data_IF_746613232506
#
_entry.id   IF_746613232506
#
_cell.length_a   1.000
_cell.length_b   1.000
_cell.length_c   1.000
_cell.angle_alpha   90.00
_cell.angle_beta   90.00
_cell.angle_gamma   90.00
#
_symmetry.space_group_name_H-M   'P 1'
#
loop_
_entity.id
_entity.type
_entity.pdbx_description
1 polymer ?
#
# COMPACT_ATOMS: atom_id res chain seq x y z
N UNK A 1 20.72 -4.18 57.60
CA UNK A 1 20.37 -4.46 56.03
C UNK A 1 20.81 -5.38 55.72
N UNK A 2 19.62 -6.34 55.54
CA UNK A 2 19.76 -8.15 55.14
C UNK A 2 19.56 -8.21 53.84
N UNK A 3 20.92 -8.61 53.30
CA UNK A 3 20.86 -9.02 52.15
C UNK A 3 19.78 -10.31 51.50
N UNK A 4 19.24 -10.60 52.31
CA UNK A 4 18.44 -11.73 51.74
C UNK A 4 17.33 -11.20 51.28
N UNK A 5 16.27 -9.96 52.38
CA UNK A 5 15.28 -9.33 51.57
C UNK A 5 14.98 -8.33 50.30
N UNK A 6 16.53 -7.85 49.94
CA UNK A 6 16.96 -7.45 48.70
C UNK A 6 16.71 -8.28 47.12
N UNK A 7 17.03 -9.58 47.61
CA UNK A 7 16.59 -10.80 46.67
C UNK A 7 15.13 -11.07 46.28
N UNK A 8 14.87 -11.96 47.71
CA UNK A 8 13.45 -11.56 47.40
C UNK A 8 12.34 -10.63 47.00
N UNK A 9 12.66 -9.28 47.45
CA UNK A 9 11.82 -8.48 46.61
C UNK A 9 12.45 -8.43 45.09
N UNK A 10 13.77 -8.09 44.58
CA UNK A 10 13.97 -8.10 42.74
C UNK A 10 13.04 -9.57 42.24
N UNK A 11 13.48 -10.62 43.19
CA UNK A 11 12.50 -12.10 42.31
C UNK A 11 11.12 -11.52 42.51
N UNK A 12 10.20 -11.21 43.33
CA UNK A 12 8.94 -10.71 43.06
C UNK A 12 8.62 -10.03 41.91
N UNK A 13 9.34 -8.89 41.85
CA UNK A 13 8.69 -7.34 41.13
C UNK A 13 9.21 -8.28 39.51
N UNK A 14 10.44 -9.01 39.31
CA UNK A 14 10.40 -9.86 38.06
C UNK A 14 9.46 -10.82 37.44
N UNK A 15 9.12 -11.57 38.59
CA UNK A 15 7.76 -12.39 38.36
C UNK A 15 6.29 -11.91 37.97
N UNK A 16 6.27 -10.40 38.57
CA UNK A 16 5.11 -9.84 38.61
C UNK A 16 4.64 -9.13 37.23
N UNK A 17 6.10 -8.47 36.73
CA UNK A 17 6.34 -8.11 35.33
C UNK A 17 5.92 -9.22 33.93
N UNK A 18 6.45 -10.22 34.19
CA UNK A 18 6.59 -11.42 33.86
C UNK A 18 4.81 -12.03 33.44
N UNK A 19 4.45 -12.26 34.13
CA UNK A 19 3.19 -12.46 34.39
C UNK A 19 1.87 -11.69 33.91
N UNK A 20 2.02 -10.26 33.98
CA UNK A 20 1.38 -9.17 33.68
C UNK A 20 1.83 -8.78 32.20
N UNK A 21 2.99 -8.85 31.19
CA UNK A 21 3.02 -9.39 30.16
C UNK A 21 3.21 -10.35 29.37
N UNK A 22 2.63 -11.63 30.06
CA UNK A 22 2.29 -12.98 29.79
C UNK A 22 0.52 -12.70 29.53
N UNK A 23 0.13 -12.20 30.56
CA UNK A 23 -1.66 -11.99 30.44
C UNK A 23 -1.46 -11.00 29.10
N UNK A 24 -1.41 -9.95 29.20
CA UNK A 24 -1.31 -9.17 28.16
C UNK A 24 -0.93 -9.40 26.39
N UNK A 25 -0.15 -10.42 26.53
CA UNK A 25 -0.36 -11.64 25.45
C UNK A 25 -1.35 -12.44 25.16
N UNK A 26 -1.85 -12.67 26.44
CA UNK A 26 -2.49 -13.90 25.95
C UNK A 26 -3.98 -12.82 25.63
N UNK A 27 -4.27 -11.98 26.17
CA UNK A 27 -5.49 -10.93 25.95
C UNK A 27 -5.30 -10.47 24.37
N UNK A 28 -4.07 -10.36 23.99
CA UNK A 28 -4.14 -9.56 22.63
C UNK A 28 -4.10 -10.77 21.62
N UNK A 29 -3.94 -11.85 21.55
CA UNK A 29 -4.55 -13.25 20.77
C UNK A 29 -5.86 -13.55 20.92
N UNK A 30 -6.48 -13.26 22.06
CA UNK A 30 -7.51 -13.48 22.45
C UNK A 30 -8.73 -12.69 21.15
N UNK A 31 -8.24 -11.35 21.59
CA UNK A 31 -8.65 -9.81 20.72
C UNK A 31 -8.89 -10.37 18.78
N UNK A 32 -9.68 -10.31 18.47
CA UNK A 32 -9.73 -9.99 16.74
C UNK A 32 -9.42 -11.71 16.59
N UNK A 33 -9.68 -12.68 17.68
CA UNK A 33 -9.67 -14.06 17.30
C UNK A 33 -10.84 -14.65 16.16
N UNK A 34 -12.07 -13.88 16.35
CA UNK A 34 -12.88 -14.37 15.07
C UNK A 34 -12.66 -13.33 13.90
N UNK A 35 -12.34 -12.62 13.54
CA UNK A 35 -11.38 -12.00 12.38
C UNK A 35 -10.30 -12.62 11.89
N UNK A 36 -9.38 -13.46 12.68
CA UNK A 36 -8.24 -13.78 12.68
C UNK A 36 -8.76 -15.33 12.12
N UNK A 37 -9.79 -16.27 12.63
CA UNK A 37 -9.99 -17.14 12.43
C UNK A 37 -10.59 -17.29 10.35
N UNK A 38 -11.90 -16.17 10.29
CA UNK A 38 -12.37 -15.65 9.35
C UNK A 38 -11.35 -15.84 8.22
N UNK A 39 -9.99 -14.79 8.81
CA UNK A 39 -8.92 -14.79 7.60
C UNK A 39 -8.67 -16.47 6.95
N UNK A 40 -8.37 -17.14 8.06
CA UNK A 40 -7.75 -18.08 7.77
C UNK A 40 -8.31 -19.51 7.21
N UNK A 41 -9.72 -19.30 7.67
CA UNK A 41 -10.61 -19.84 6.61
C UNK A 41 -10.68 -19.77 4.86
N UNK A 42 -10.08 -18.52 4.83
CA UNK A 42 -10.27 -18.47 3.21
C UNK A 42 -8.73 -18.23 2.93
N UNK A 43 -7.47 -18.87 3.19
CA UNK A 43 -6.30 -18.72 2.79
C UNK A 43 -5.37 -18.30 3.08
N UNK A 44 -6.04 -17.17 4.62
CA UNK A 44 -4.99 -16.44 5.23
C UNK A 44 -3.84 -16.89 6.14
N UNK A 45 -2.89 -16.25 5.66
CA UNK A 45 -1.53 -16.68 6.03
C UNK A 45 -0.98 -15.64 6.86
N UNK A 46 -1.80 -14.18 7.21
CA UNK A 46 -0.64 -13.12 7.81
C UNK A 46 -2.15 -12.39 8.32
N UNK A 47 -2.42 -11.77 9.66
CA UNK A 47 -3.39 -10.91 9.85
C UNK A 47 -2.53 -9.89 11.04
N UNK A 48 -2.43 -8.59 10.77
CA UNK A 48 -2.22 -7.83 11.75
C UNK A 48 -3.29 -6.24 11.85
N UNK A 49 -3.10 -6.34 12.98
CA UNK A 49 -3.60 -5.15 13.77
C UNK A 49 -3.07 -4.28 14.29
N UNK A 50 -2.84 -2.93 13.47
CA UNK A 50 -1.84 -1.76 14.05
C UNK A 50 -2.94 -0.72 14.42
N UNK A 51 -2.64 0.42 15.66
CA UNK A 51 -3.41 1.05 15.93
C UNK A 51 -2.71 2.00 16.50
N UNK A 52 -2.70 3.90 16.29
CA UNK A 52 -1.37 4.75 16.51
C UNK A 52 -0.05 4.13 16.35
N UNK A 53 -0.05 3.10 15.55
CA UNK A 53 1.59 2.41 15.11
C UNK A 53 2.02 1.67 16.18
N UNK A 54 0.88 0.92 17.45
CA UNK A 54 1.15 -0.01 18.13
C UNK A 54 0.31 -1.25 17.51
N UNK A 55 1.41 -2.47 17.48
CA UNK A 55 0.53 -3.71 17.46
C UNK A 55 -0.64 -4.25 18.34
N UNK A 56 -1.80 -3.86 17.69
CA UNK A 56 -2.88 -4.95 18.52
C UNK A 56 -2.92 -6.39 18.53
N UNK A 57 -2.84 -6.66 17.93
CA UNK A 57 -3.00 -8.30 17.19
C UNK A 57 -1.94 -8.89 15.96
N UNK A 58 -1.84 -9.57 16.34
CA UNK A 58 -0.74 -10.42 15.23
C UNK A 58 -0.93 -12.12 15.13
N UNK A 59 -1.73 -12.57 13.67
CA UNK A 59 -1.82 -14.28 13.64
C UNK A 59 -1.14 -14.44 12.12
N UNK A 60 -0.25 -15.74 12.63
CA UNK A 60 0.24 -16.50 11.45
C UNK A 60 0.02 -17.64 11.38
N UNK A 61 -1.15 -17.96 10.62
CA UNK A 61 -1.59 -19.13 9.62
C UNK A 61 -0.49 -20.12 9.24
N UNK A 62 0.22 -19.31 8.65
CA UNK A 62 1.44 -19.98 7.56
C UNK A 62 2.77 -18.56 7.91
N UNK A 63 3.90 -19.43 8.13
CA UNK A 63 5.03 -18.99 7.98
C UNK A 63 5.26 -18.05 9.27
N UNK A 64 5.93 -17.18 9.47
CA UNK A 64 5.51 -15.73 10.61
C UNK A 64 6.27 -14.70 9.82
N UNK A 65 6.26 -14.01 11.23
CA UNK A 65 6.54 -12.81 11.27
C UNK A 65 7.00 -11.78 9.95
N UNK A 66 8.52 -12.36 9.72
CA UNK A 66 9.01 -12.33 8.35
C UNK A 66 8.87 -12.90 7.36
N UNK A 67 8.11 -13.48 7.25
CA UNK A 67 7.46 -14.10 5.74
C UNK A 67 7.01 -13.33 5.09
N UNK A 68 7.84 -13.05 3.85
CA UNK A 68 7.07 -12.33 2.51
C UNK A 68 6.14 -12.91 1.95
N UNK A 69 4.88 -12.32 1.53
CA UNK A 69 4.09 -13.34 0.54
C UNK A 69 4.16 -12.20 -0.42
N UNK A 70 3.61 -13.02 -2.05
CA UNK A 70 3.42 -11.46 -2.59
C UNK A 70 2.13 -10.71 -2.46
N UNK A 71 1.65 -9.73 -3.07
CA UNK A 71 0.37 -9.43 -2.27
C UNK A 71 0.27 -8.69 -3.47
N UNK A 72 0.19 -8.89 -4.72
CA UNK A 72 -0.07 -8.86 -6.06
C UNK A 72 -0.80 -7.70 -6.30
N UNK A 73 -1.76 -6.64 -6.65
CA UNK A 73 -2.17 -5.54 -6.99
C UNK A 73 -1.76 -4.41 -5.89
N UNK A 74 -2.04 -5.27 -4.57
CA UNK A 74 -1.56 -4.61 -3.28
C UNK A 74 -0.21 -3.92 -3.29
N UNK A 75 0.67 -4.42 -4.01
CA UNK A 75 1.84 -3.54 -4.58
C UNK A 75 1.72 -2.55 -4.54
N UNK A 76 0.66 -1.66 -5.26
CA UNK A 76 0.18 0.04 -5.83
C UNK A 76 0.42 0.30 -5.09
N UNK A 77 -0.05 0.56 -3.30
CA UNK A 77 0.29 1.16 -2.20
C UNK A 77 1.87 1.42 -2.22
N UNK A 78 2.55 1.28 -3.01
CA UNK A 78 4.17 1.53 -3.05
C UNK A 78 4.32 2.84 -4.02
N UNK A 79 3.68 2.77 -5.12
CA UNK A 79 3.73 4.00 -6.33
C UNK A 79 3.27 5.18 -4.88
N UNK A 80 2.39 5.71 -4.38
CA UNK A 80 2.47 6.98 -3.72
C UNK A 80 3.42 7.01 -2.98
N UNK A 81 4.12 6.20 -2.34
CA UNK A 81 5.63 5.94 -1.24
C UNK A 81 6.65 6.85 -2.46
N UNK A 82 6.76 5.86 -3.09
CA UNK A 82 7.80 6.51 -4.55
C UNK A 82 7.45 7.82 -4.40
N UNK A 83 5.94 8.73 -5.35
CA UNK A 83 6.10 9.96 -5.91
C UNK A 83 6.05 10.46 -4.34
N UNK A 84 5.95 10.25 -3.66
CA UNK A 84 6.31 11.20 -2.51
C UNK A 84 7.66 11.63 -1.68
N UNK A 85 8.09 10.39 -2.04
CA UNK A 85 9.63 10.66 -2.12
C UNK A 85 10.16 11.50 -2.73
N UNK A 86 10.19 11.10 -3.91
CA UNK A 86 10.57 12.03 -4.80
C UNK A 86 10.45 13.40 -4.90
N UNK A 87 8.91 13.40 -4.32
CA UNK A 87 8.81 14.79 -4.36
C UNK A 87 9.51 15.76 -3.14
N UNK A 88 9.48 14.79 -2.33
CA UNK A 88 10.39 15.44 -0.75
C UNK A 88 11.50 15.93 -1.23
N UNK A 89 12.39 14.66 -2.10
CA UNK A 89 13.82 14.99 -2.16
C UNK A 89 13.83 16.07 -4.01
N UNK A 90 12.93 16.46 -4.17
CA UNK A 90 12.32 17.63 -4.83
C UNK A 90 13.01 17.42 -6.53
N UNK A 91 12.73 15.97 -6.53
CA UNK A 91 13.44 15.52 -8.02
C UNK A 91 11.94 15.30 -8.97
N UNK A 92 10.98 15.46 -8.39
CA UNK A 92 9.73 15.75 -9.37
C UNK A 92 8.49 16.89 -8.56
N UNK A 93 7.56 17.08 -9.48
CA UNK A 93 6.51 17.59 -8.97
C UNK A 93 5.10 17.27 -9.25
N UNK A 94 3.99 17.01 -8.67
CA UNK A 94 2.74 15.91 -9.51
C UNK A 94 2.33 16.90 -10.53
N UNK A 95 2.51 18.06 -10.45
CA UNK A 95 1.39 18.59 -11.76
C UNK A 95 2.84 18.76 -12.85
N UNK A 96 3.88 18.81 -12.57
CA UNK A 96 4.69 18.83 -14.31
C UNK A 96 4.06 17.62 -15.09
N UNK A 97 4.56 17.96 -16.38
CA UNK A 97 4.03 17.26 -17.40
C UNK A 97 5.01 16.09 -17.49
N UNK A 98 4.73 14.74 -17.77
CA UNK A 98 4.79 13.58 -18.25
C UNK A 98 6.25 13.59 -19.31
N UNK A 99 5.82 14.90 -20.27
CA UNK A 99 6.99 14.99 -21.38
C UNK A 99 8.47 15.45 -21.25
N UNK A 100 7.82 15.81 -20.16
CA UNK A 100 9.36 16.96 -19.42
C UNK A 100 10.27 15.90 -19.17
N UNK A 101 9.64 14.49 -18.86
CA UNK A 101 10.93 13.30 -18.77
C UNK A 101 10.77 12.02 -20.03
N UNK A 102 9.82 12.41 -20.39
CA UNK A 102 9.43 11.28 -21.75
C UNK A 102 9.33 12.50 -22.59
N UNK A 103 10.69 13.40 -23.38
CA UNK A 103 10.54 14.13 -24.33
C UNK A 103 10.04 13.94 -25.15
N UNK A 104 9.77 12.83 -26.12
CA UNK A 104 9.29 12.63 -27.26
C UNK A 104 7.83 12.52 -26.95
N UNK A 105 7.20 12.75 -25.89
CA UNK A 105 5.60 13.07 -25.76
C UNK A 105 5.62 14.90 -26.10
N UNK A 106 6.44 15.40 -25.77
CA UNK A 106 6.42 16.98 -26.11
C UNK A 106 5.84 17.01 -27.78
N UNK A 107 6.07 16.31 -28.65
CA UNK A 107 5.33 16.88 -29.52
C UNK A 107 3.65 16.03 -30.27
N UNK A 108 3.45 15.70 -29.29
CA UNK A 108 2.34 15.03 -29.07
C UNK A 108 1.16 15.52 -28.32
N UNK A 109 0.11 16.16 -28.99
CA UNK A 109 -0.74 17.25 -28.47
C UNK A 109 -1.59 16.77 -27.48
N UNK A 110 -1.74 15.53 -27.06
CA UNK A 110 -2.56 14.94 -25.92
C UNK A 110 -1.86 14.52 -25.11
N UNK A 111 -0.66 13.52 -25.54
CA UNK A 111 0.28 13.21 -24.32
C UNK A 111 0.76 14.11 -23.99
N UNK A 112 1.62 15.42 -24.25
CA UNK A 112 2.05 16.56 -23.59
C UNK A 112 1.25 16.96 -22.72
N UNK A 113 -0.14 16.87 -22.72
CA UNK A 113 -1.62 17.25 -21.64
C UNK A 113 -1.08 16.39 -20.29
N UNK A 114 -0.69 15.09 -20.52
CA UNK A 114 -0.77 14.50 -19.12
C UNK A 114 0.41 14.77 -18.14
N UNK A 115 0.22 14.90 -16.71
CA UNK A 115 0.75 15.31 -15.83
C UNK A 115 0.88 14.24 -14.87
N UNK A 116 2.39 14.65 -14.23
CA UNK A 116 2.04 13.07 -13.16
C UNK A 116 1.33 12.82 -12.11
N UNK A 117 0.37 13.79 -11.53
CA UNK A 117 -1.27 13.41 -11.25
C UNK A 117 -2.02 12.67 -11.56
N UNK A 118 -1.83 13.10 -13.14
CA UNK A 118 -3.28 12.56 -14.38
C UNK A 118 -2.76 11.26 -14.45
N UNK A 119 -1.42 10.81 -14.50
CA UNK A 119 -1.09 9.44 -14.64
C UNK A 119 -1.21 8.60 -13.37
N UNK A 120 -0.65 8.72 -12.50
CA UNK A 120 -0.79 8.08 -10.89
C UNK A 120 -2.33 7.84 -10.70
N UNK A 121 -2.80 9.04 -11.08
CA UNK A 121 -4.21 8.71 -10.47
C UNK A 121 -5.32 7.84 -11.54
N UNK A 122 -4.50 7.17 -12.15
CA UNK A 122 -5.52 6.12 -13.65
C UNK A 122 -5.72 6.91 -14.42
N UNK A 123 -6.36 8.40 -14.92
CA UNK A 123 -6.87 8.93 -15.71
C UNK A 123 -6.10 9.65 -17.03
N UNK A 124 -5.15 9.56 -17.33
CA UNK A 124 -3.93 9.30 -18.26
C UNK A 124 -4.95 8.58 -19.55
N UNK A 125 -5.83 8.10 -19.68
CA UNK A 125 -6.43 7.42 -20.77
C UNK A 125 -5.15 6.19 -21.30
N UNK A 126 -4.16 6.31 -20.74
CA UNK A 126 -3.43 5.15 -21.17
C UNK A 126 -3.80 3.87 -20.83
N UNK A 127 -3.89 2.95 -21.84
CA UNK A 127 -4.36 1.14 -20.75
C UNK A 127 -3.30 0.79 -22.05
N UNK A 128 -3.22 -1.07 -21.96
CA UNK A 128 -2.16 -2.08 -22.77
C UNK A 128 -3.94 -2.88 -23.22
N UNK A 129 -3.36 -3.05 -24.36
CA UNK A 129 -4.10 -4.14 -25.00
C UNK A 129 -4.45 -5.59 -24.01
N UNK A 130 -5.68 -6.15 -23.84
CA UNK A 130 -5.89 -6.99 -23.32
C UNK A 130 -4.66 -8.10 -23.51
N UNK A 131 -4.12 -8.81 -24.63
CA UNK A 131 -3.41 -9.64 -25.06
C UNK A 131 -2.00 -9.25 -25.22
N UNK A 132 -1.82 -7.92 -25.22
CA UNK A 132 -0.46 -7.21 -25.91
C UNK A 132 0.61 -7.29 -24.66
N UNK A 133 1.94 -6.82 -25.16
CA UNK A 133 2.86 -6.63 -24.30
C UNK A 133 2.79 -5.42 -23.39
N UNK A 134 3.33 -5.99 -21.73
CA UNK A 134 3.10 -5.26 -21.03
C UNK A 134 4.90 -4.49 -20.28
N UNK A 135 5.24 -4.43 -21.58
CA UNK A 135 6.66 -3.56 -21.45
C UNK A 135 6.69 -2.10 -21.55
N UNK A 136 8.37 -1.78 -21.12
CA UNK A 136 8.23 -0.40 -21.76
C UNK A 136 7.99 0.24 -22.91
N UNK A 137 8.35 -0.11 -23.89
CA UNK A 137 8.63 0.28 -25.22
C UNK A 137 6.81 0.63 -25.80
N UNK A 138 6.29 -0.76 -25.05
CA UNK A 138 5.11 -0.48 -25.64
C UNK A 138 4.08 0.53 -24.48
N UNK A 139 4.38 0.93 -23.62
CA UNK A 139 3.88 1.59 -22.79
C UNK A 139 3.88 3.08 -23.21
N UNK A 140 5.25 3.23 -23.35
CA UNK A 140 5.67 4.58 -23.99
C UNK A 140 5.06 4.97 -25.10
N UNK A 141 4.97 4.02 -26.02
CA UNK A 141 4.37 4.03 -27.75
C UNK A 141 2.76 4.10 -27.64
N UNK A 142 2.02 3.88 -26.16
CA UNK A 142 0.74 4.17 -25.98
C UNK A 142 -0.32 5.26 -26.56
N UNK A 143 -1.59 5.23 -26.92
CA UNK A 143 -1.97 6.36 -27.31
C UNK A 143 -3.17 6.24 -26.91
N UNK A 144 -3.60 7.89 -25.68
CA UNK A 144 -4.65 7.84 -24.53
C UNK A 144 -5.65 7.33 -25.63
N UNK A 145 -6.51 6.77 -25.20
CA UNK A 145 -8.18 6.44 -25.42
C UNK A 145 -8.85 7.51 -24.97
N UNK A 146 -9.21 7.89 -24.21
CA UNK A 146 -9.60 9.12 -23.99
C UNK A 146 -8.89 10.26 -23.59
N UNK A 147 -9.85 11.36 -23.56
CA UNK A 147 -8.91 12.70 -23.01
C UNK A 147 -8.67 12.23 -21.87
N UNK A 148 -7.18 13.27 -21.10
CA UNK A 148 -6.28 12.55 -19.62
C UNK A 148 -7.19 13.58 -18.88
N UNK A 149 -7.19 12.96 -17.68
CA UNK A 149 -8.05 13.15 -16.68
C UNK A 149 -9.25 13.26 -16.99
N UNK A 150 -10.74 12.54 -18.01
CA UNK A 150 -11.56 12.38 -17.83
C UNK A 150 -12.11 11.12 -17.37
N UNK A 151 -11.50 9.89 -17.93
CA UNK A 151 -11.98 8.36 -17.48
C UNK A 151 -10.70 7.99 -16.91
N UNK A 152 -11.27 7.14 -15.42
CA UNK A 152 -10.60 6.03 -15.36
C UNK A 152 -10.69 4.80 -15.50
N UNK A 153 -9.27 3.91 -15.94
CA UNK A 153 -8.24 3.07 -16.12
C UNK A 153 -7.80 1.84 -15.13
N UNK A 154 -8.40 1.16 -14.19
CA UNK A 154 -7.71 -0.15 -13.45
C UNK A 154 -6.60 -0.56 -14.41
N UNK A 155 -5.43 0.22 -15.35
CA UNK A 155 -4.48 -0.29 -15.94
C UNK A 155 -2.90 -0.70 -15.11
N UNK A 156 -2.28 -1.47 -16.11
CA UNK A 156 -0.59 -1.37 -15.23
C UNK A 156 0.39 -0.53 -16.36
N UNK A 157 -0.36 0.30 -17.79
CA UNK A 157 0.48 0.91 -18.46
C UNK A 157 1.37 2.11 -17.20
N UNK A 158 0.23 2.76 -16.49
CA UNK A 158 0.54 4.26 -15.72
C UNK A 158 1.64 3.91 -14.55
N UNK A 159 1.78 2.28 -14.00
CA UNK A 159 2.79 2.11 -13.05
C UNK A 159 4.18 1.68 -13.94
N UNK A 160 3.99 1.44 -14.90
CA UNK A 160 5.13 1.14 -16.01
C UNK A 160 5.69 2.17 -16.73
N UNK A 161 5.05 3.19 -16.66
CA UNK A 161 5.29 4.58 -17.24
C UNK A 161 6.17 5.80 -16.17
N UNK A 162 4.99 5.29 -14.66
CA UNK A 162 5.92 5.98 -13.29
C UNK A 162 7.10 5.30 -13.27
N UNK A 163 7.72 4.06 -13.29
CA UNK A 163 8.92 3.26 -12.93
C UNK A 163 9.93 3.50 -13.99
N UNK A 164 9.69 4.26 -15.37
CA UNK A 164 10.82 5.13 -15.78
C UNK A 164 10.84 6.15 -15.56
N UNK A 165 9.94 7.06 -15.41
CA UNK A 165 9.95 8.49 -15.22
C UNK A 165 10.99 8.59 -14.01
N UNK A 166 10.45 7.67 -12.99
CA UNK A 166 11.63 7.61 -11.49
C UNK A 166 12.89 7.33 -11.61
N UNK A 167 12.99 6.40 -12.70
CA UNK A 167 14.51 5.94 -13.36
C UNK A 167 15.08 6.94 -13.77
N UNK A 168 14.66 7.59 -14.36
CA UNK A 168 15.28 8.96 -15.53
C UNK A 168 15.66 9.86 -14.07
N UNK A 169 14.53 10.53 -13.33
CA UNK A 169 15.15 11.51 -12.43
C UNK A 169 15.83 11.47 -11.59
N UNK A 170 16.38 10.17 -11.21
CA UNK A 170 17.11 9.68 -10.46
C UNK A 170 18.28 9.48 -10.81
N UNK A 171 18.65 8.62 -11.93
CA UNK A 171 19.95 8.72 -13.18
C UNK A 171 20.25 10.64 -12.91
N UNK A 172 19.39 11.16 -13.60
CA UNK A 172 19.65 12.89 -14.10
C UNK A 172 19.93 13.55 -12.71
N UNK A 173 19.57 12.97 -11.57
CA UNK A 173 20.01 13.36 -10.19
C UNK A 173 21.31 12.62 -9.44
N UNK A 174 22.01 11.84 -10.03
CA UNK A 174 23.03 10.75 -9.49
C UNK A 174 22.74 10.62 -7.89
N UNK A 175 21.05 10.04 -8.30
CA UNK A 175 20.90 8.78 -7.67
C UNK A 175 20.90 7.58 -7.30
N UNK A 176 20.34 6.23 -6.47
CA UNK A 176 19.96 4.73 -6.91
C UNK A 176 18.67 5.00 -8.04
N UNK A 177 19.61 4.51 -9.04
CA UNK A 177 18.87 4.68 -10.37
C UNK A 177 17.47 3.55 -10.68
N UNK A 178 17.35 2.66 -9.87
CA UNK A 178 16.64 1.42 -9.43
C UNK A 178 15.23 2.40 -8.49
N UNK A 179 14.55 2.38 -9.01
CA UNK A 179 13.23 3.01 -8.72
C UNK A 179 13.03 1.94 -6.93
N UNK A 180 13.07 0.92 -7.34
CA UNK A 180 12.63 0.25 -5.92
C UNK A 180 13.35 -0.38 -5.30
N UNK A 181 15.08 -0.43 -5.67
CA UNK A 181 16.06 0.30 -4.60
C UNK A 181 16.31 1.74 -3.71
N UNK A 182 15.95 2.57 -4.35
CA UNK A 182 15.88 4.23 -4.27
C UNK A 182 14.85 3.81 -2.92
N UNK A 183 13.26 3.45 -3.02
CA UNK A 183 12.55 3.58 -2.89
C UNK A 183 12.61 2.93 -1.04
N UNK A 184 13.16 1.47 -1.35
CA UNK A 184 13.67 0.39 -0.17
C UNK A 184 14.61 1.64 0.49
N UNK A 185 16.11 2.24 0.26
CA UNK A 185 16.60 2.48 0.77
C UNK A 185 16.55 4.06 1.34
N UNK A 186 15.73 4.68 0.62
CA UNK A 186 15.24 6.36 0.76
C UNK A 186 14.40 6.03 2.31
N UNK A 187 13.51 5.51 1.94
CA UNK A 187 12.14 5.30 2.89
C UNK A 187 11.38 4.02 3.39
N UNK A 188 11.77 2.82 2.69
CA UNK A 188 11.11 1.57 3.60
C UNK A 188 11.76 1.16 4.53
N UNK A 189 13.37 1.11 4.35
CA UNK A 189 14.52 0.42 5.52
C UNK A 189 14.34 1.78 6.68
N UNK A 190 14.33 2.95 6.75
CA UNK A 190 13.79 3.93 7.69
C UNK A 190 12.47 3.32 8.46
N UNK A 191 11.67 2.81 7.81
CA UNK A 191 10.14 2.28 8.53
C UNK A 191 10.44 1.21 9.24
N UNK A 192 10.73 0.27 8.72
CA UNK A 192 11.55 -0.86 9.15
C UNK A 192 10.50 -1.53 8.02
N UNK A 193 10.07 -1.44 6.54
CA UNK A 193 9.19 -1.77 6.22
C UNK A 193 10.19 -3.21 5.31
N UNK A 194 10.80 -4.66 6.08
CA UNK A 194 11.34 -5.37 5.60
C UNK A 194 11.34 -6.45 6.00
N UNK A 195 11.20 -7.52 5.72
CA UNK A 195 11.96 -7.87 3.95
C UNK A 195 11.07 -7.41 3.18
N UNK A 196 11.57 -7.33 1.81
CA UNK A 196 10.83 -6.68 0.31
C UNK A 196 11.31 -7.63 -0.22
N UNK A 197 10.73 -7.50 -1.61
CA UNK A 197 10.60 -8.03 -2.97
C UNK A 197 10.20 -7.79 -3.95
N UNK A 198 11.30 -7.45 -5.47
CA UNK A 198 10.59 -7.05 -6.12
C UNK A 198 10.70 -7.73 -7.55
N UNK A 199 9.76 -8.44 -8.05
CA UNK A 199 9.48 -9.14 -9.96
C UNK A 199 9.99 -7.58 -10.27
N UNK A 200 10.50 -8.04 -11.63
CA UNK A 200 10.83 -7.13 -12.69
C UNK A 200 10.49 -7.11 -14.01
N UNK A 201 10.17 -6.28 -15.00
CA UNK A 201 9.56 -6.47 -16.42
C UNK A 201 11.15 -7.03 -17.03
N UNK A 202 10.76 -7.43 -18.34
CA UNK A 202 12.17 -7.87 -19.37
C UNK A 202 12.45 -6.72 -19.48
N UNK A 203 12.54 -5.57 -19.16
CA UNK A 203 13.32 -4.23 -19.29
C UNK A 203 14.00 -3.95 -17.84
N UNK A 204 14.24 -4.74 -16.81
CA UNK A 204 14.55 -4.88 -15.65
C UNK A 204 14.18 -3.65 -14.83
N UNK A 205 12.62 -2.80 -14.73
CA UNK A 205 12.32 -2.30 -14.50
C UNK A 205 11.21 -2.96 -13.09
N UNK A 206 11.17 -2.35 -12.06
CA UNK A 206 10.69 -2.98 -10.75
C UNK A 206 9.12 -2.99 -11.20
N UNK A 207 8.05 -4.29 -11.06
CA UNK A 207 6.67 -3.60 -11.34
C UNK A 207 6.04 -3.68 -10.33
N UNK A 208 5.62 -1.98 -10.07
CA UNK A 208 4.96 -1.59 -8.93
C UNK A 208 3.77 -1.78 -9.12
N UNK A 209 3.46 -2.41 -10.36
CA UNK A 209 1.57 -2.58 -10.31
C UNK A 209 0.97 -4.30 -9.94
N UNK A 210 2.18 -5.05 -9.37
CA UNK A 210 1.83 -6.52 -8.17
C UNK A 210 2.86 -7.34 -8.80
N UNK A 211 4.37 -6.36 -8.38
CA UNK A 211 5.33 -7.27 -8.02
C UNK A 211 6.00 -7.07 -7.04
N UNK A 212 5.44 -6.93 -5.75
CA UNK A 212 5.92 -6.84 -4.29
C UNK A 212 5.68 -8.20 -4.02
N UNK A 213 6.52 -8.77 -2.72
CA UNK A 213 6.81 -9.84 -2.19
C UNK A 213 7.41 -9.17 -0.52
N UNK A 214 6.62 -8.65 0.65
CA UNK A 214 6.67 -8.27 1.66
C UNK A 214 6.19 -8.77 2.47
N UNK A 215 6.44 -8.89 3.80
CA UNK A 215 5.99 -9.33 5.54
C UNK A 215 4.94 -8.32 5.80
N UNK A 216 3.85 -9.13 6.66
CA UNK A 216 2.72 -8.35 6.95
C UNK A 216 3.25 -6.95 7.70
N UNK A 217 4.23 -7.23 8.84
CA UNK A 217 4.92 -6.06 9.74
C UNK A 217 5.16 -4.79 8.83
N UNK A 218 5.88 -5.45 7.27
CA UNK A 218 6.35 -4.59 6.77
C UNK A 218 5.42 -3.51 6.11
N UNK A 219 4.62 -5.02 5.28
CA UNK A 219 3.26 -3.62 4.84
C UNK A 219 2.55 -2.88 5.55
N UNK A 220 2.10 -3.09 6.90
CA UNK A 220 1.96 -1.76 7.41
C UNK A 220 2.52 -0.93 8.08
N UNK A 221 3.96 -1.06 8.16
CA UNK A 221 4.82 -0.14 8.37
C UNK A 221 4.60 0.60 7.24
N UNK A 222 4.62 0.72 6.04
CA UNK A 222 4.06 1.03 4.62
C UNK A 222 2.76 2.22 4.56
N UNK A 223 1.78 1.43 5.10
CA UNK A 223 0.52 1.52 5.57
C UNK A 223 0.39 2.58 6.63
N UNK A 224 1.08 2.63 7.80
CA UNK A 224 1.03 3.69 8.91
C UNK A 224 1.65 4.89 8.56
N UNK A 225 2.84 4.52 7.40
CA UNK A 225 3.52 6.12 6.75
C UNK A 225 2.59 6.67 5.70
N UNK A 226 1.90 6.23 5.28
CA UNK A 226 0.65 6.55 4.11
C UNK A 226 -0.20 7.52 5.18
N UNK A 227 -0.82 6.86 6.42
CA UNK A 227 -2.13 7.15 6.87
C UNK A 227 -1.09 8.50 7.56
N UNK A 228 0.15 8.36 8.14
CA UNK A 228 0.25 9.58 8.68
C UNK A 228 1.42 10.65 7.58
N UNK A 229 0.57 10.54 6.95
CA UNK A 229 1.21 11.54 5.56
C UNK A 229 2.74 11.96 5.64
N UNK A 230 3.02 10.73 5.61
CA UNK A 230 5.11 10.58 5.25
C UNK A 230 5.42 11.09 6.79
N UNK A 231 5.14 11.09 7.46
CA UNK A 231 5.86 12.02 9.15
C UNK A 231 5.56 10.45 9.99
N UNK A 232 7.73 9.96 10.20
CA UNK A 232 7.70 9.01 10.55
C UNK A 232 9.03 9.29 12.12
N UNK A 233 8.89 9.26 13.13
CA UNK A 233 9.21 9.39 14.38
C UNK A 233 9.43 11.19 14.36
N UNK A 234 8.18 11.80 14.23
CA UNK A 234 8.39 13.14 14.43
C UNK A 234 9.17 14.31 12.91
N UNK A 235 9.78 13.63 12.08
CA UNK A 235 10.23 14.03 11.05
C UNK A 235 9.21 13.54 9.32
N UNK A 236 9.23 14.78 8.71
CA UNK A 236 8.66 14.32 7.43
C UNK A 236 10.00 13.79 6.92
N UNK A 237 9.68 12.09 6.40
CA UNK A 237 10.34 11.76 5.62
C UNK A 237 9.55 11.56 3.76
N UNK A 238 8.62 11.62 3.77
CA UNK A 238 7.35 11.57 2.49
C UNK A 238 6.72 13.01 1.92
N UNK A 239 6.47 13.27 1.14
CA UNK A 239 5.81 14.47 1.11
C UNK A 239 4.19 14.30 1.40
N UNK A 240 3.78 15.00 2.14
CA UNK A 240 2.67 14.75 2.91
C UNK A 240 1.65 15.55 1.91
N UNK A 241 1.92 15.97 0.99
CA UNK A 241 0.67 17.20 -0.08
C UNK A 241 0.48 15.49 -1.18
N UNK A 242 2.15 14.95 -1.80
CA UNK A 242 1.83 13.74 -2.65
C UNK A 242 0.75 12.59 -1.71
N UNK A 243 1.35 12.29 -0.32
CA UNK A 243 0.45 11.35 0.29
C UNK A 243 -1.32 12.05 0.31
N UNK A 244 -1.51 12.94 0.87
CA UNK A 244 -2.72 13.19 1.21
C UNK A 244 -3.83 13.19 -0.36
N UNK A 245 -2.85 13.66 -2.18
CA UNK A 245 -3.49 13.38 -3.43
C UNK A 245 -3.92 11.49 -3.01
N UNK A 246 -2.96 11.14 -2.82
CA UNK A 246 -2.76 9.16 -2.89
C UNK A 246 -4.17 8.83 -2.05
N UNK A 247 -4.99 9.70 -1.40
CA UNK A 247 -5.99 9.37 -0.64
C UNK A 247 -6.65 10.21 -1.14
N UNK A 248 -7.27 10.80 -2.09
CA UNK A 248 -8.20 11.94 -2.74
C UNK A 248 -8.76 11.21 -3.96
N UNK A 249 -9.62 10.53 -3.99
CA UNK A 249 -10.37 10.60 -5.30
C UNK A 249 -9.94 11.26 -6.61
N UNK A 250 -9.98 11.53 -7.39
CA UNK A 250 -10.05 12.28 -8.78
C UNK A 250 -11.26 12.29 -9.24
N UNK A 251 -11.15 13.71 -10.22
CA UNK A 251 -12.36 13.68 -10.92
C UNK A 251 -13.12 12.86 -12.30
N UNK A 252 -12.13 11.72 -12.42
CA UNK A 252 -11.99 10.54 -13.44
C UNK A 252 -13.32 9.21 -12.40
N UNK A 253 -12.54 9.30 -11.19
CA UNK A 253 -12.58 8.50 -9.97
C UNK A 253 -12.67 8.70 -8.90
N UNK A 254 -14.02 8.90 -8.33
CA UNK A 254 -13.52 8.94 -6.83
C UNK A 254 -13.49 8.15 -6.02
N UNK A 255 -13.54 7.04 -6.03
CA UNK A 255 -12.70 5.78 -5.45
C UNK A 255 -11.36 5.85 -5.63
N UNK A 256 -10.77 6.39 -6.53
CA UNK A 256 -9.35 5.70 -6.68
C UNK A 256 -8.43 7.03 -6.47
N UNK A 257 -8.05 6.44 -5.61
CA UNK A 257 -6.37 7.58 -5.25
C UNK A 257 -5.34 6.67 -6.15
N UNK A 258 -4.10 7.09 -5.60
CA UNK A 258 -3.20 6.76 -6.50
C UNK A 258 -2.78 5.56 -6.20
N UNK A 259 -3.18 4.41 -6.67
CA UNK A 259 -2.86 2.60 -6.13
C UNK A 259 -3.73 2.58 -4.87
N UNK A 260 -4.40 3.11 -4.54
CA UNK A 260 -5.33 3.18 -3.46
C UNK A 260 -7.23 3.29 -3.77
N UNK A 261 -7.85 2.22 -3.23
CA UNK A 261 -9.15 2.27 -3.37
C UNK A 261 -9.66 2.94 -2.34
N UNK A 262 -10.58 3.91 -2.57
CA UNK A 262 -11.19 4.86 -1.11
C UNK A 262 -12.54 4.29 -1.36
N UNK A 263 -13.49 4.27 0.24
CA UNK A 263 -14.57 3.87 0.63
C UNK A 263 -15.18 4.94 0.64
N UNK A 264 -16.71 4.61 0.86
CA UNK A 264 -17.69 6.23 1.42
C UNK A 264 -17.93 7.12 0.00
N UNK A 265 -17.73 7.11 -1.12
CA UNK A 265 -17.58 7.30 -2.10
C UNK A 265 -18.28 7.07 -3.35
N UNK A 266 -19.42 7.55 -3.83
CA UNK A 266 -20.16 6.92 -5.46
C UNK A 266 -20.69 5.39 -5.42
N UNK A 267 -21.26 5.42 -6.23
CA UNK A 267 -21.50 4.16 -6.89
C UNK A 267 -21.06 3.00 -7.30
N UNK A 268 -21.48 1.29 -6.48
CA UNK A 268 -20.17 1.10 -7.16
C UNK A 268 -20.68 0.79 -8.99
N UNK A 269 -19.76 0.64 -9.62
CA UNK A 269 -19.40 0.46 -10.52
C UNK A 269 -18.59 -1.06 -11.22
N UNK A 270 -19.20 -1.83 -11.89
CA UNK A 270 -18.64 -3.19 -11.93
C UNK A 270 -17.24 -3.53 -12.79
N UNK A 271 -16.73 -2.76 -12.76
CA UNK A 271 -15.49 -2.81 -13.73
C UNK A 271 -13.93 -2.21 -13.16
N UNK A 272 -13.71 -2.63 -11.95
CA UNK A 272 -12.57 -3.00 -11.37
C UNK A 272 -11.92 -4.14 -11.15
N UNK A 273 -10.88 -4.38 -11.60
CA UNK A 273 -9.95 -5.60 -11.69
C UNK A 273 -10.15 -6.31 -9.96
N UNK A 274 -10.46 -5.76 -9.16
CA UNK A 274 -10.08 -6.45 -7.58
C UNK A 274 -12.42 -6.24 -7.32
N UNK A 275 -12.17 -7.88 -7.25
CA UNK A 275 -13.34 -7.58 -6.22
C UNK A 275 -13.40 -7.23 -4.74
N UNK A 276 -14.07 -6.44 -4.46
CA UNK A 276 -14.65 -6.10 -3.26
C UNK A 276 -16.02 -5.71 -2.79
N UNK A 277 -16.40 -5.74 -1.66
CA UNK A 277 -17.80 -5.18 -0.89
C UNK A 277 -18.05 -3.99 -0.11
N UNK A 278 -16.81 -3.56 -0.25
CA UNK A 278 -16.63 -2.25 0.52
C UNK A 278 -17.70 -1.07 -0.34
N UNK A 279 -17.89 -0.75 -1.16
CA UNK A 279 -18.90 -0.29 -1.92
C UNK A 279 -20.52 -0.01 -1.73
N UNK A 280 -20.77 -1.41 -1.27
CA UNK A 280 -21.85 -1.71 -0.92
C UNK A 280 -22.60 -0.43 0.27
N UNK A 281 -23.73 -0.05 -0.09
CA UNK A 281 -24.60 0.66 1.10
C UNK A 281 -24.49 0.08 2.40
N UNK A 282 -24.22 -1.01 2.65
CA UNK A 282 -24.17 -1.55 4.04
C UNK A 282 -23.15 -1.90 4.62
N UNK A 283 -22.21 -1.59 4.11
CA UNK A 283 -20.45 -1.62 4.48
C UNK A 283 -20.56 -1.09 5.92
N UNK A 284 -20.31 -1.64 6.83
CA UNK A 284 -19.45 -0.64 8.14
C UNK A 284 -17.98 -0.04 8.10
N UNK A 285 -17.50 -0.38 6.89
CA UNK A 285 -16.41 0.69 6.15
C UNK A 285 -16.21 1.72 6.89
N UNK A 286 -15.41 3.22 7.34
CA UNK A 286 -15.49 4.39 7.78
C UNK A 286 -15.34 4.83 6.48
N UNK A 287 -16.11 6.35 6.14
CA UNK A 287 -16.06 6.86 5.23
C UNK A 287 -14.50 7.07 4.67
N UNK A 288 -13.60 7.49 5.66
CA UNK A 288 -12.23 7.99 5.07
C UNK A 288 -11.38 6.34 5.24
N UNK A 289 -11.55 5.56 5.07
CA UNK A 289 -11.07 3.96 4.82
C UNK A 289 -10.34 4.10 3.50
N UNK A 290 -9.35 4.13 3.35
CA UNK A 290 -8.43 3.54 1.63
C UNK A 290 -8.22 1.87 1.95
N UNK A 291 -8.02 1.23 0.81
CA UNK A 291 -7.58 0.00 0.64
C UNK A 291 -6.68 -0.20 -0.07
N UNK A 292 -4.90 -0.68 -0.56
CA UNK A 292 -4.60 -1.29 -1.07
C UNK A 292 -5.15 -2.93 -0.96
N UNK A 293 -5.24 -3.35 -2.51
CA UNK A 293 -6.36 -4.68 -2.67
C UNK A 293 -5.19 -5.59 -3.63
N UNK A 294 -5.07 -6.48 -3.32
CA UNK A 294 -4.76 -7.74 -4.53
C UNK A 294 -5.44 -9.09 -4.48
N UNK A 295 -5.14 -9.80 -5.57
CA UNK A 295 -5.80 -11.08 -5.91
C UNK A 295 -5.66 -11.83 -4.51
N UNK A 296 -6.15 -13.01 -4.12
CA UNK A 296 -6.19 -13.71 -3.21
C UNK A 296 -6.85 -13.12 -1.96
N UNK A 297 -7.44 -11.89 -2.34
CA UNK A 297 -8.23 -11.10 -0.61
C UNK A 297 -6.59 -10.50 0.00
N UNK A 298 -5.99 -10.85 -0.95
CA UNK A 298 -4.88 -9.17 -0.23
C UNK A 298 -4.89 -7.48 -0.09
N UNK A 299 -4.70 -7.68 1.26
CA UNK A 299 -5.36 -6.41 1.75
C UNK A 299 -4.32 -5.93 2.69
N UNK A 300 -4.48 -4.30 2.80
CA UNK A 300 -3.75 -3.39 3.35
C UNK A 300 -5.01 -1.96 3.54
N UNK A 301 -5.76 -2.32 4.77
CA UNK A 301 -6.58 -0.95 4.90
C UNK A 301 -6.21 -0.13 5.71
N UNK A 302 -6.44 0.82 5.88
CA UNK A 302 -5.87 2.55 6.46
C UNK A 302 -7.40 2.86 6.54
N UNK A 303 -7.25 3.15 7.70
CA UNK A 303 -8.60 3.88 8.69
C UNK A 303 -7.98 5.94 9.64
N UNK A 304 -7.67 6.29 9.03
CA UNK A 304 -6.98 7.54 9.54
C UNK A 304 -7.83 7.78 10.39
N UNK A 305 -8.53 8.41 10.64
CA UNK A 305 -9.90 8.77 11.73
C UNK A 305 -9.52 7.88 13.08
N UNK A 306 -9.86 6.86 13.08
CA UNK A 306 -9.62 5.65 13.82
C UNK A 306 -7.68 5.26 14.41
N UNK A 307 -7.10 5.74 13.46
CA UNK A 307 -5.27 5.89 13.73
C UNK A 307 -5.00 4.07 13.57
N UNK A 308 -5.59 3.55 12.36
CA UNK A 308 -5.68 2.13 12.20
C UNK A 308 -5.20 1.78 11.01
N UNK A 309 -4.82 0.77 10.83
CA UNK A 309 -3.35 -0.13 9.85
C UNK A 309 -3.92 -1.63 9.89
N UNK A 310 -4.54 -1.83 8.92
CA UNK A 310 -4.90 -3.42 9.49
C UNK A 310 -4.19 -4.34 7.84
N UNK A 311 -3.83 -5.37 8.17
CA UNK A 311 -3.00 -6.52 6.58
C UNK A 311 -3.67 -7.34 7.04
N UNK A 312 -3.89 -8.00 6.07
CA UNK A 312 -4.35 -9.74 5.22
C UNK A 312 -3.58 -9.65 4.67
N UNK A 313 -2.98 -11.01 4.21
CA UNK A 313 -2.29 -11.72 3.76
C UNK A 313 -2.54 -13.28 3.25
N UNK A 314 -2.49 -13.58 2.22
CA UNK A 314 -3.16 -14.67 1.64
C UNK A 314 -1.93 -15.65 1.17
N UNK A 315 -1.72 -17.14 1.10
CA UNK A 315 -0.81 -17.85 0.75
C UNK A 315 -0.79 -18.01 -0.99
N UNK A 316 -1.96 -17.45 -1.21
CA UNK A 316 -1.83 -17.66 -2.61
C UNK A 316 -2.37 -16.39 -3.31
N UNK A 317 -2.87 -15.72 -4.68
CA UNK A 317 -3.22 -14.99 -5.47
C UNK A 317 -4.63 -15.43 -5.83
N UNK A 318 -4.76 -16.85 -5.70
CA UNK A 318 -5.75 -17.31 -6.30
C UNK A 318 -7.20 -16.65 -5.51
N UNK A 319 -8.02 -16.85 -6.07
CA UNK A 319 -9.74 -16.25 -5.34
C UNK A 319 -9.88 -17.16 -4.18
N UNK A 320 -10.02 -16.64 -3.09
CA UNK A 320 -10.99 -16.68 -2.00
C UNK A 320 -12.08 -16.24 -1.85
N UNK A 321 -13.11 -16.83 -1.56
CA UNK A 321 -14.30 -16.21 -1.31
C UNK A 321 -14.19 -15.20 -0.30
N UNK A 322 -13.92 -14.32 -0.72
CA UNK A 322 -13.25 -13.13 0.82
C UNK A 322 -14.36 -11.84 0.61
N UNK A 323 -14.51 -11.25 2.03
CA UNK A 323 -15.91 -10.14 2.34
C UNK A 323 -15.08 -9.57 2.58
N UNK A 324 -14.40 -8.14 2.52
CA UNK A 324 -14.38 -7.16 2.74
C UNK A 324 -14.94 -6.52 4.18
N UNK A 325 -16.45 -6.46 3.97
CA UNK A 325 -17.42 -5.59 4.76
C UNK A 325 -17.56 -6.92 6.17
N UNK A 326 -17.50 -8.11 5.63
CA UNK A 326 -17.63 -9.00 6.72
C UNK A 326 -16.33 -8.97 7.61
N UNK A 327 -15.17 -8.87 6.90
CA UNK A 327 -13.94 -9.27 7.48
C UNK A 327 -14.11 -7.97 8.20
N UNK A 328 -13.98 -6.71 8.00
CA UNK A 328 -14.09 -5.53 8.76
C UNK A 328 -14.82 -5.20 9.78
N UNK A 329 -16.12 -5.92 9.52
CA UNK A 329 -17.73 -5.66 10.85
C UNK A 329 -16.84 -6.57 11.93
N UNK A 330 -15.69 -7.36 11.71
CA UNK A 330 -15.29 -8.09 12.83
C UNK A 330 -14.12 -7.46 13.17
N UNK A 331 -13.66 -6.66 12.70
CA UNK A 331 -12.40 -5.71 13.48
C UNK A 331 -12.90 -5.00 14.31
N UNK A 332 -14.11 -4.11 13.99
CA UNK A 332 -14.44 -2.85 14.07
C UNK A 332 -15.19 -3.77 15.62
N UNK A 333 -16.36 -4.40 15.44
CA UNK A 333 -16.84 -5.35 17.21
C UNK A 333 -15.45 -5.64 18.15
N UNK A 334 -14.79 -5.81 17.84
CA UNK A 334 -13.29 -5.80 18.59
C UNK A 334 -12.58 -4.84 19.25
N UNK A 335 -12.60 -3.51 18.23
CA UNK A 335 -11.89 -2.71 18.60
C UNK A 335 -12.33 -1.80 20.06
#
# INVERSE_FOLDING_TARGET
MDRRAFLLSAAACSAVSASTAQLALAQSTQRFATAASYSAQRDGASFLVVRHGVVLAEHYSAGGADTRWAIGMGTRAFMPLLAASLVEDRLMTLDEPVAATLGDWGADPIKSTISIRVLLSGASGLSFEANGPRDLATAIALQPHQAPGTEFSDDSAPYVLFSEIARRKLTTANREPDPARYLTSRTLLPIGCVPIGWTRTSDGLPRFDDGAAVSARGWAQAGELIRRQGVWRAQQIASADALGEAMRGSFAESRAGFGLWLSGRGRARDNFAIETDLWRTSSPAPIDLAMAAGQGGQRLYLAPADGLVIVRQARSLTSAAWSDAQFLSLIWRDL
#
